data_IF_640581742345
#
_entry.id   IF_640581742345
#
_cell.length_a   1.000
_cell.length_b   1.000
_cell.length_c   1.000
_cell.angle_alpha   90.00
_cell.angle_beta   90.00
_cell.angle_gamma   90.00
#
_symmetry.space_group_name_H-M   'P 1'
#
loop_
_entity.id
_entity.type
_entity.pdbx_description
1 polymer ?
#
# COMPACT_ATOMS: atom_id res chain seq x y z
N UNK A 1 -6.89 -15.70 -48.39
CA UNK A 1 -6.25 -16.14 -47.29
C UNK A 1 -6.07 -15.93 -45.80
N UNK A 2 -7.20 -15.38 -45.38
CA UNK A 2 -7.06 -14.64 -43.84
C UNK A 2 -8.24 -15.34 -43.12
N UNK A 3 -9.28 -16.18 -43.21
CA UNK A 3 -10.77 -16.52 -42.18
C UNK A 3 -9.86 -17.77 -41.72
N UNK A 4 -9.25 -18.99 -42.64
CA UNK A 4 -9.10 -20.05 -41.77
C UNK A 4 -8.06 -20.38 -40.73
N UNK A 5 -7.15 -19.28 -40.64
CA UNK A 5 -6.46 -19.09 -39.82
C UNK A 5 -6.39 -19.00 -38.28
N UNK A 6 -7.66 -17.60 -38.39
CA UNK A 6 -8.22 -17.51 -36.98
C UNK A 6 -9.25 -18.20 -36.71
N UNK A 7 -9.72 -19.07 -37.31
CA UNK A 7 -10.81 -20.32 -36.97
C UNK A 7 -10.09 -21.59 -36.03
N UNK A 8 -9.07 -21.87 -37.14
CA UNK A 8 -7.79 -22.59 -36.29
C UNK A 8 -7.32 -22.55 -35.11
N UNK A 9 -7.08 -21.32 -34.83
CA UNK A 9 -6.60 -20.86 -33.13
C UNK A 9 -7.59 -20.71 -32.13
N UNK A 10 -8.75 -20.35 -32.89
CA UNK A 10 -9.65 -20.01 -31.61
C UNK A 10 -10.24 -21.79 -31.31
N UNK A 11 -10.36 -22.55 -32.20
CA UNK A 11 -10.29 -24.18 -32.34
C UNK A 11 -9.45 -25.01 -30.96
N UNK A 12 -8.20 -24.51 -31.29
CA UNK A 12 -7.19 -24.91 -30.46
C UNK A 12 -7.31 -24.61 -29.21
N UNK A 13 -7.52 -23.33 -28.37
CA UNK A 13 -7.90 -23.00 -27.54
C UNK A 13 -9.19 -23.41 -26.71
N UNK A 14 -10.43 -23.68 -27.41
CA UNK A 14 -11.33 -24.65 -26.83
C UNK A 14 -11.13 -25.71 -26.35
N UNK A 15 -10.05 -26.97 -27.21
CA UNK A 15 -10.21 -28.04 -27.12
C UNK A 15 -9.21 -28.13 -25.48
N UNK A 16 -8.26 -27.30 -25.47
CA UNK A 16 -7.43 -27.22 -24.75
C UNK A 16 -7.67 -27.06 -23.51
N UNK A 17 -8.99 -25.78 -23.03
CA UNK A 17 -10.12 -25.88 -22.13
C UNK A 17 -10.95 -26.98 -21.51
N UNK A 18 -11.59 -27.64 -22.57
CA UNK A 18 -12.25 -28.90 -22.42
C UNK A 18 -12.04 -29.85 -22.03
N UNK A 19 -11.12 -29.91 -22.12
CA UNK A 19 -9.77 -31.20 -21.24
C UNK A 19 -9.62 -30.94 -20.00
N UNK A 20 -9.14 -29.62 -19.80
CA UNK A 20 -8.62 -29.20 -18.40
C UNK A 20 -10.29 -29.06 -17.44
N UNK A 21 -11.19 -28.81 -18.14
CA UNK A 21 -12.38 -28.70 -16.78
C UNK A 21 -12.62 -30.31 -16.61
N UNK A 22 -12.13 -31.47 -17.54
CA UNK A 22 -12.76 -32.17 -17.21
C UNK A 22 -11.86 -33.14 -15.71
N UNK A 23 -10.65 -32.56 -15.52
CA UNK A 23 -9.63 -32.40 -14.44
C UNK A 23 -10.34 -31.92 -13.40
N UNK A 24 -11.01 -30.48 -13.42
CA UNK A 24 -11.66 -30.09 -12.15
C UNK A 24 -13.19 -30.33 -11.59
N UNK A 25 -13.17 -31.44 -11.81
CA UNK A 25 -14.27 -32.12 -10.68
C UNK A 25 -13.96 -33.54 -9.31
N UNK A 26 -12.91 -33.09 -8.98
CA UNK A 26 -12.82 -33.40 -7.65
C UNK A 26 -12.81 -32.45 -6.30
N UNK A 27 -14.26 -33.32 -5.90
CA UNK A 27 -14.32 -32.30 -4.16
C UNK A 27 -13.19 -32.74 -3.40
N UNK A 28 -12.29 -33.38 -3.62
CA UNK A 28 -11.23 -33.28 -2.08
C UNK A 28 -10.25 -32.44 -2.56
N UNK A 29 -10.16 -31.23 -2.67
CA UNK A 29 -9.40 -29.90 -2.77
C UNK A 29 -9.52 -29.61 -1.01
N UNK A 30 -8.76 -30.74 -0.02
CA UNK A 30 -8.64 -30.07 1.59
C UNK A 30 -7.59 -28.99 1.04
N UNK A 31 -7.55 -27.66 1.81
CA UNK A 31 -6.34 -26.72 1.80
C UNK A 31 -5.31 -27.27 2.75
N UNK A 32 -4.58 -28.23 2.29
CA UNK A 32 -3.65 -28.37 3.38
C UNK A 32 -2.12 -28.01 3.92
N UNK A 33 -2.02 -28.05 4.95
CA UNK A 33 -1.25 -26.88 5.35
C UNK A 33 0.21 -28.05 5.67
N UNK A 34 0.89 -28.04 5.14
CA UNK A 34 1.59 -29.17 5.10
C UNK A 34 3.17 -28.44 4.00
N UNK A 35 4.09 -27.45 4.62
CA UNK A 35 5.41 -27.79 4.52
C UNK A 35 6.01 -26.17 4.55
N UNK A 36 6.05 -25.39 5.88
CA UNK A 36 6.95 -24.36 6.11
C UNK A 36 7.45 -24.54 7.82
N UNK A 37 7.88 -26.23 8.01
CA UNK A 37 8.67 -25.50 9.37
C UNK A 37 10.47 -25.73 8.70
N UNK A 38 10.77 -24.10 8.21
CA UNK A 38 12.13 -24.37 8.57
C UNK A 38 12.57 -23.30 10.05
N UNK A 39 13.35 -23.49 10.70
CA UNK A 39 13.88 -23.59 12.17
C UNK A 39 14.36 -22.00 11.96
N UNK A 40 13.61 -20.61 12.59
CA UNK A 40 14.45 -19.84 12.96
C UNK A 40 15.28 -19.86 14.75
N UNK A 41 16.30 -19.72 14.64
CA UNK A 41 17.24 -19.84 16.18
C UNK A 41 17.46 -18.19 16.82
N UNK A 42 16.72 -18.46 17.97
CA UNK A 42 16.62 -17.21 18.61
C UNK A 42 18.40 -16.78 19.14
N UNK A 43 18.88 -16.10 18.18
CA UNK A 43 20.33 -15.64 18.64
C UNK A 43 21.03 -14.17 17.67
N UNK A 44 20.03 -13.61 17.27
CA UNK A 44 20.42 -12.15 16.65
C UNK A 44 19.60 -11.25 17.20
N UNK A 45 20.09 -10.83 18.78
CA UNK A 45 19.46 -9.22 18.67
C UNK A 45 20.46 -8.38 17.65
N UNK A 46 19.38 -7.39 17.31
CA UNK A 46 19.69 -5.93 17.29
C UNK A 46 20.27 -6.46 15.26
N UNK A 47 19.91 -6.75 14.29
CA UNK A 47 19.89 -6.15 12.79
C UNK A 47 18.68 -5.42 13.20
N UNK A 48 18.40 -4.11 12.64
CA UNK A 48 17.79 -3.18 12.49
C UNK A 48 17.24 -3.77 11.18
N UNK A 49 15.83 -4.16 11.51
CA UNK A 49 15.00 -4.86 10.38
C UNK A 49 14.70 -4.00 8.97
N UNK A 50 15.27 -4.43 7.96
CA UNK A 50 15.11 -3.70 6.57
C UNK A 50 13.96 -3.77 6.16
N UNK A 51 12.87 -4.65 6.58
CA UNK A 51 11.37 -4.92 5.75
C UNK A 51 10.99 -5.64 7.38
N UNK A 52 9.66 -5.58 7.05
CA UNK A 52 9.28 -5.52 8.55
C UNK A 52 8.00 -6.99 8.21
N UNK A 53 7.60 -7.72 9.40
CA UNK A 53 6.19 -8.78 8.91
C UNK A 53 5.35 -8.20 9.00
N UNK A 54 4.58 -8.39 8.01
CA UNK A 54 3.24 -8.24 8.40
C UNK A 54 2.51 -8.57 9.12
N UNK A 55 2.06 -7.69 10.10
CA UNK A 55 0.93 -7.90 11.70
C UNK A 55 -0.29 -8.36 11.20
N UNK A 56 -0.50 -9.52 11.52
CA UNK A 56 -1.78 -10.34 11.27
C UNK A 56 -2.66 -9.93 13.12
N UNK A 57 -2.49 -9.34 14.07
CA UNK A 57 -2.98 -9.31 14.87
C UNK A 57 -2.55 -8.21 15.75
N UNK A 58 -2.67 -7.00 14.95
CA UNK A 58 -2.52 -5.20 15.49
C UNK A 58 -4.01 -5.22 16.66
N UNK A 59 -3.73 -4.12 17.81
CA UNK A 59 -4.16 -4.29 18.32
C UNK A 59 -5.69 -3.20 17.35
N UNK A 60 -7.31 -3.14 18.31
CA UNK A 60 -8.35 -2.47 17.86
C UNK A 60 -7.79 -1.19 16.94
N UNK A 61 -8.31 -0.78 15.84
CA UNK A 61 -7.99 0.09 14.72
C UNK A 61 -8.00 1.60 16.07
N UNK A 62 -9.57 1.57 17.25
CA UNK A 62 -9.76 2.51 17.99
C UNK A 62 -8.23 3.12 18.82
N UNK A 63 -7.47 1.78 19.05
CA UNK A 63 -5.87 2.07 20.38
C UNK A 63 -4.91 2.07 19.56
N UNK A 64 -5.15 1.83 18.09
CA UNK A 64 -3.98 2.42 17.31
C UNK A 64 -3.69 3.57 16.64
N UNK A 65 -4.95 4.25 16.77
CA UNK A 65 -5.49 5.71 16.31
C UNK A 65 -4.65 6.66 17.99
N UNK A 66 -5.93 6.10 19.12
CA UNK A 66 -5.67 6.70 19.75
C UNK A 66 -3.70 6.77 20.55
N UNK A 67 -3.17 5.30 20.26
CA UNK A 67 -1.87 5.31 20.37
C UNK A 67 -0.74 6.19 19.66
N UNK A 68 -0.91 6.48 17.84
CA UNK A 68 -0.68 7.47 17.33
C UNK A 68 -0.80 9.06 17.66
N UNK A 69 -2.17 9.68 17.84
CA UNK A 69 -2.23 10.70 18.78
C UNK A 69 -1.10 10.97 19.24
N UNK A 70 -1.42 9.90 20.28
CA UNK A 70 0.30 9.74 21.73
C UNK A 70 1.73 9.77 21.15
N UNK A 71 1.63 9.10 20.75
CA UNK A 71 3.61 9.53 19.62
C UNK A 71 3.60 11.04 19.30
N UNK A 72 2.38 11.73 18.14
CA UNK A 72 2.72 12.61 17.59
C UNK A 72 2.24 13.74 18.72
N UNK A 73 1.46 13.56 19.85
CA UNK A 73 1.63 14.95 20.70
C UNK A 73 2.35 15.39 21.10
N UNK A 74 3.86 15.18 21.02
CA UNK A 74 5.13 15.94 20.77
C UNK A 74 5.64 16.75 20.42
N UNK A 75 4.73 16.98 19.24
CA UNK A 75 5.34 17.72 17.95
C UNK A 75 4.40 19.12 17.85
N UNK A 76 5.29 20.33 17.91
CA UNK A 76 4.72 21.54 18.22
C UNK A 76 4.59 22.15 17.16
N UNK A 77 3.19 23.30 16.68
CA UNK A 77 3.13 23.51 15.27
C UNK A 77 4.01 24.77 14.75
N UNK A 78 4.74 24.84 14.04
CA UNK A 78 5.46 26.60 14.11
C UNK A 78 4.66 27.84 13.11
N UNK A 79 4.83 28.85 13.42
CA UNK A 79 4.03 29.68 12.35
C UNK A 79 4.58 30.82 12.51
N UNK A 80 4.48 31.44 11.31
CA UNK A 80 5.28 32.29 10.04
C UNK A 80 4.99 31.81 8.87
N UNK A 81 4.06 31.39 8.70
CA UNK A 81 3.49 30.43 7.29
C UNK A 81 4.46 31.24 6.15
N UNK A 82 4.83 30.90 5.33
CA UNK A 82 4.90 31.31 4.02
C UNK A 82 3.59 32.24 3.28
N UNK A 83 3.52 33.81 3.19
CA UNK A 83 2.89 34.77 2.66
C UNK A 83 2.68 34.82 1.32
N UNK A 84 3.78 34.13 0.79
CA UNK A 84 3.03 34.09 -0.97
C UNK A 84 2.04 32.39 -1.19
N UNK A 85 2.22 31.51 0.13
CA UNK A 85 0.92 30.20 0.03
C UNK A 85 0.18 30.72 0.57
N UNK A 86 0.26 31.26 1.88
CA UNK A 86 -0.64 31.15 3.12
C UNK A 86 -1.13 33.01 3.17
N UNK A 87 -2.65 33.01 3.32
CA UNK A 87 -2.90 34.48 3.99
C UNK A 87 -3.01 34.05 5.80
N UNK A 88 -2.69 35.45 6.58
CA UNK A 88 -2.49 35.35 7.80
C UNK A 88 -4.17 34.52 8.39
N UNK A 89 -5.10 34.76 7.80
CA UNK A 89 -6.58 34.27 7.94
C UNK A 89 -6.21 32.44 8.21
N UNK A 90 -5.98 32.14 7.16
CA UNK A 90 -5.83 30.37 7.18
C UNK A 90 -5.19 30.13 7.92
N UNK A 91 -3.84 30.45 8.34
CA UNK A 91 -2.68 30.41 9.40
C UNK A 91 -3.72 30.53 10.85
N UNK A 92 -4.58 31.60 11.11
CA UNK A 92 -5.18 31.90 12.08
C UNK A 92 -6.02 30.54 12.39
N UNK A 93 -6.66 30.48 11.41
CA UNK A 93 -7.44 29.05 11.44
C UNK A 93 -7.04 27.79 11.85
N UNK A 94 -5.96 27.75 11.20
CA UNK A 94 -4.82 26.15 11.91
C UNK A 94 -4.83 26.59 12.88
N UNK A 95 -4.23 27.68 13.88
CA UNK A 95 -3.70 28.00 14.93
C UNK A 95 -5.12 27.64 15.83
N UNK A 96 -6.10 27.99 15.37
CA UNK A 96 -7.20 28.49 16.40
C UNK A 96 -7.93 27.20 16.06
N UNK A 97 -8.10 26.04 15.39
CA UNK A 97 -8.59 24.56 15.38
C UNK A 97 -8.56 23.85 16.61
N UNK A 98 -7.67 24.05 17.90
CA UNK A 98 -7.70 23.68 18.60
C UNK A 98 -6.90 22.46 18.93
N UNK A 99 -7.56 21.07 19.84
CA UNK A 99 -7.11 19.66 19.83
C UNK A 99 -7.23 19.32 18.28
N UNK A 100 -5.84 18.93 17.96
CA UNK A 100 -6.04 17.66 16.69
C UNK A 100 -7.13 16.76 16.33
N UNK A 101 -7.60 15.88 17.37
CA UNK A 101 -8.88 14.98 18.03
C UNK A 101 -9.92 15.70 17.54
N UNK A 102 -10.13 16.87 17.30
CA UNK A 102 -11.48 17.29 17.25
C UNK A 102 -11.42 18.64 16.06
N UNK A 103 -10.88 18.79 15.36
CA UNK A 103 -10.02 19.62 14.77
C UNK A 103 -11.16 19.20 13.31
N UNK A 104 -11.87 20.12 12.64
CA UNK A 104 -12.73 20.19 10.98
C UNK A 104 -11.73 19.85 10.39
N UNK A 105 -11.75 19.49 8.99
CA UNK A 105 -11.03 19.26 7.94
C UNK A 105 -10.34 20.62 7.52
N UNK A 106 -11.21 21.19 7.10
CA UNK A 106 -11.42 22.99 6.21
C UNK A 106 -9.77 23.44 7.32
N UNK A 107 -10.28 23.25 8.56
CA UNK A 107 -9.25 24.26 9.56
C UNK A 107 -7.97 23.63 9.33
N UNK A 108 -7.37 22.46 8.95
CA UNK A 108 -5.96 22.49 8.53
C UNK A 108 -5.11 21.85 7.49
N UNK A 109 -6.18 20.94 6.49
CA UNK A 109 -6.29 20.48 5.47
C UNK A 109 -4.76 21.06 4.55
N UNK A 110 -5.04 22.37 4.42
CA UNK A 110 -3.83 23.42 3.45
C UNK A 110 -2.66 23.03 4.16
N UNK A 111 -2.16 22.54 5.29
CA UNK A 111 -0.80 21.95 5.64
C UNK A 111 -0.73 20.90 4.59
N UNK A 112 -0.79 20.04 4.26
CA UNK A 112 -1.20 18.95 3.07
C UNK A 112 -0.85 19.42 1.72
N UNK A 113 -1.71 20.25 1.07
CA UNK A 113 -2.14 20.61 -0.01
C UNK A 113 -0.36 21.48 -0.76
N UNK A 114 0.25 22.13 0.58
CA UNK A 114 1.31 23.01 0.28
C UNK A 114 2.50 22.31 0.44
N UNK A 115 3.95 22.92 0.03
CA UNK A 115 4.96 22.63 0.81
C UNK A 115 5.53 22.56 2.05
N UNK A 116 5.78 21.51 2.72
CA UNK A 116 6.16 21.55 4.14
C UNK A 116 6.59 22.75 4.53
N UNK A 117 7.64 23.40 4.35
CA UNK A 117 8.30 24.41 4.55
C UNK A 117 7.44 26.04 4.36
N UNK A 118 6.59 25.48 4.02
CA UNK A 118 5.77 26.66 3.61
C UNK A 118 4.52 26.61 4.55
N UNK A 119 4.16 25.72 5.43
CA UNK A 119 3.47 25.43 6.61
C UNK A 119 3.73 25.14 7.78
N UNK A 120 4.79 25.47 8.14
CA UNK A 120 5.75 25.30 9.54
C UNK A 120 6.56 24.32 9.77
N UNK A 121 6.98 23.48 8.18
CA UNK A 121 7.71 22.37 8.44
C UNK A 121 7.19 21.25 8.99
N UNK A 122 8.64 20.49 9.15
CA UNK A 122 8.09 19.26 9.33
C UNK A 122 7.12 19.12 10.80
N UNK A 123 7.58 19.31 12.11
CA UNK A 123 6.78 19.63 12.85
C UNK A 123 5.30 20.04 12.85
N UNK A 124 4.69 20.88 12.39
CA UNK A 124 3.28 21.41 11.73
C UNK A 124 3.25 20.08 11.38
N UNK A 125 3.60 19.52 9.87
CA UNK A 125 2.83 18.19 9.32
C UNK A 125 3.18 17.04 10.54
N UNK A 126 3.62 16.54 11.36
CA UNK A 126 3.65 15.57 12.01
C UNK A 126 2.31 15.37 13.47
N UNK A 127 2.40 17.30 13.93
CA UNK A 127 1.50 17.18 15.01
C UNK A 127 0.15 17.54 14.66
N UNK A 128 -0.13 16.84 13.30
CA UNK A 128 -1.52 17.28 12.28
C UNK A 128 -1.92 15.78 11.69
N UNK A 129 -0.64 14.97 11.82
CA UNK A 129 -0.62 13.54 10.65
C UNK A 129 -1.76 12.73 11.40
N UNK A 130 -2.05 12.83 12.84
CA UNK A 130 -3.18 11.72 12.97
C UNK A 130 -4.39 12.04 12.37
N UNK A 131 -4.75 13.34 12.62
CA UNK A 131 -6.19 13.59 11.89
C UNK A 131 -6.33 13.67 10.54
N UNK A 132 -4.95 14.25 10.01
CA UNK A 132 -5.10 13.67 8.56
C UNK A 132 -5.18 12.77 8.06
N UNK A 133 -4.85 11.65 8.60
CA UNK A 133 -4.69 10.32 8.10
C UNK A 133 -6.45 9.76 8.12
N UNK A 134 -6.88 10.22 9.15
CA UNK A 134 -8.25 10.11 9.68
C UNK A 134 -9.41 10.63 8.43
N UNK A 135 -9.05 11.59 8.32
CA UNK A 135 -10.01 12.48 7.43
C UNK A 135 -9.65 12.64 5.82
N UNK A 136 -8.30 12.63 5.34
CA UNK A 136 -7.97 12.88 3.90
C UNK A 136 -7.38 11.32 3.61
N UNK A 137 -6.95 10.40 4.48
CA UNK A 137 -6.56 8.83 3.66
C UNK A 137 -6.88 8.52 2.62
N UNK A 138 -8.23 8.07 2.95
CA UNK A 138 -9.40 7.80 1.78
C UNK A 138 -9.96 8.96 1.45
N UNK A 139 -9.91 10.09 1.73
CA UNK A 139 -10.70 11.47 0.75
C UNK A 139 -10.46 11.50 -0.48
N UNK A 140 -10.87 10.41 -1.36
CA UNK A 140 -11.14 10.99 -3.12
C UNK A 140 -11.41 11.79 -3.52
N UNK A 141 -11.73 13.41 -3.12
CA UNK A 141 -11.97 14.53 -3.50
C UNK A 141 -10.51 15.16 -3.15
N UNK A 142 -10.14 14.88 -2.13
CA UNK A 142 -8.03 15.42 -2.13
C UNK A 142 -7.19 14.47 -2.68
N UNK A 143 -6.65 15.51 -3.65
CA UNK A 143 -5.76 15.10 -4.56
C UNK A 143 -4.16 14.52 -4.08
N UNK A 144 -4.21 14.82 -2.41
CA UNK A 144 -2.95 14.63 -1.41
C UNK A 144 -3.21 13.65 -0.90
N UNK A 145 -2.42 12.90 -0.31
CA UNK A 145 -2.08 11.40 0.73
C UNK A 145 -0.93 12.24 1.67
N UNK A 146 -1.47 11.99 2.95
CA UNK A 146 -0.22 12.46 4.22
C UNK A 146 0.58 11.31 3.64
N UNK A 147 0.42 10.21 3.24
CA UNK A 147 0.99 8.69 3.95
C UNK A 147 2.61 9.61 2.08
N UNK A 148 2.03 10.34 0.99
CA UNK A 148 3.11 10.52 0.34
C UNK A 148 4.00 12.06 0.77
N UNK A 149 3.15 12.56 1.72
CA UNK A 149 3.68 13.54 2.63
C UNK A 149 4.51 13.38 3.33
N UNK A 150 4.54 12.21 4.64
CA UNK A 150 5.25 11.56 5.01
C UNK A 150 6.56 10.70 4.36
N UNK A 151 6.43 10.07 3.24
CA UNK A 151 7.71 9.89 2.29
C UNK A 151 8.43 11.39 1.86
N UNK A 152 7.78 12.80 1.74
CA UNK A 152 8.73 13.85 1.37
C UNK A 152 9.55 14.36 2.21
N UNK A 153 8.82 13.78 3.33
CA UNK A 153 9.72 13.94 4.96
C UNK A 153 10.34 12.80 5.41
N UNK A 154 10.66 12.26 4.80
CA UNK A 154 11.97 11.24 4.73
C UNK A 154 10.92 9.96 5.97
N UNK A 155 10.00 9.39 5.81
CA UNK A 155 9.21 8.66 6.72
C UNK A 155 10.34 7.65 7.04
N UNK A 156 11.11 7.15 6.62
CA UNK A 156 12.36 6.15 6.61
C UNK A 156 13.47 6.15 7.96
N UNK A 157 13.50 7.42 8.16
CA UNK A 157 14.54 8.28 8.94
C UNK A 157 13.80 8.46 10.28
N UNK A 158 12.38 8.67 10.02
CA UNK A 158 11.36 8.88 11.81
C UNK A 158 12.52 8.26 12.62
N UNK A 159 12.08 8.64 14.00
CA UNK A 159 12.01 7.39 14.67
C UNK A 159 11.17 6.10 14.92
N UNK A 160 11.94 5.01 15.26
CA UNK A 160 11.10 3.52 15.15
C UNK A 160 9.53 3.87 15.72
N UNK A 161 9.70 4.14 17.10
CA UNK A 161 8.23 4.43 17.83
C UNK A 161 7.17 5.00 16.48
N UNK A 162 7.37 6.28 16.03
CA UNK A 162 6.59 6.63 14.98
C UNK A 162 6.51 5.83 13.85
N UNK A 163 6.92 5.01 13.23
CA UNK A 163 7.21 4.09 12.08
C UNK A 163 6.25 2.98 12.65
N UNK A 164 6.51 2.57 13.97
CA UNK A 164 6.18 1.24 14.34
C UNK A 164 4.46 1.17 14.46
N UNK A 165 4.14 2.95 15.06
CA UNK A 165 2.67 3.46 15.30
C UNK A 165 1.84 3.49 14.11
N UNK A 166 2.75 3.74 13.20
CA UNK A 166 1.88 3.95 11.91
C UNK A 166 1.47 2.28 11.17
N UNK A 167 2.75 1.59 11.07
CA UNK A 167 2.51 0.15 10.89
C UNK A 167 1.42 -0.53 11.70
N UNK A 168 1.35 -0.33 13.09
CA UNK A 168 0.11 -1.14 13.61
C UNK A 168 -1.02 -0.64 13.17
N UNK A 169 -1.47 1.28 12.61
CA UNK A 169 -2.68 1.06 12.35
C UNK A 169 -3.03 0.96 11.28
N UNK A 170 -2.09 1.05 9.98
CA UNK A 170 -2.40 0.59 8.66
C UNK A 170 -2.75 -1.14 8.76
N UNK A 171 -1.89 -1.78 9.39
CA UNK A 171 -2.37 -3.16 10.24
C UNK A 171 -3.66 -4.04 10.07
N UNK A 172 -3.93 -2.66 11.49
CA UNK A 172 -5.60 -2.89 11.39
C UNK A 172 -6.06 -2.32 10.45
N UNK A 173 -6.23 -1.47 9.84
CA UNK A 173 -7.00 -0.71 8.82
C UNK A 173 -6.62 -1.74 7.99
N UNK A 174 -5.64 -2.66 7.41
CA UNK A 174 -5.89 -3.38 6.53
C UNK A 174 -6.94 -5.01 7.15
N UNK A 175 -6.51 -5.46 7.88
CA UNK A 175 -7.30 -6.62 8.89
C UNK A 175 -8.63 -6.00 8.22
N UNK A 176 -9.38 -5.06 9.22
CA UNK A 176 -10.65 -5.16 9.08
C UNK A 176 -11.06 -4.35 7.62
N UNK A 177 -10.43 -3.76 6.45
CA UNK A 177 -10.84 -3.97 5.17
C UNK A 177 -11.05 -5.17 4.64
N UNK A 178 -10.00 -5.91 4.86
CA UNK A 178 -9.91 -6.80 3.70
C UNK A 178 -10.91 -8.25 4.45
N UNK A 179 -11.04 -8.06 5.64
CA UNK A 179 -11.90 -9.32 6.54
C UNK A 179 -13.36 -8.84 6.50
N UNK A 180 -13.34 -7.50 6.49
CA UNK A 180 -14.81 -6.83 7.14
C UNK A 180 -15.84 -6.14 6.11
N UNK A 181 -14.66 -5.42 5.46
CA UNK A 181 -14.90 -4.46 4.42
C UNK A 181 -15.04 -2.50 5.35
N UNK A 182 -14.49 -2.75 6.34
CA UNK A 182 -14.68 -1.46 7.02
C UNK A 182 -12.97 -1.06 6.86
N UNK A 183 -13.14 -0.12 6.36
CA UNK A 183 -11.06 0.77 6.04
C UNK A 183 -11.03 1.78 7.82
N UNK A 184 -11.61 1.47 9.15
CA UNK A 184 -11.57 1.83 10.12
C UNK A 184 -10.23 2.49 10.46
N UNK A 185 -9.68 3.14 10.69
CA UNK A 185 -10.27 4.34 11.36
C UNK A 185 -10.40 5.50 10.34
N UNK A 186 -10.04 5.29 9.12
CA UNK A 186 -10.37 6.52 8.12
C UNK A 186 -11.91 6.67 7.78
N UNK A 187 -11.91 7.50 7.64
CA UNK A 187 -12.94 8.18 7.23
C UNK A 187 -13.57 7.94 5.84
N UNK A 188 -14.35 7.30 5.35
CA UNK A 188 -14.48 6.99 4.15
C UNK A 188 -15.68 7.57 3.66
N UNK A 189 -15.29 9.01 2.84
CA UNK A 189 -15.83 9.95 2.07
C UNK A 189 -15.95 9.21 0.63
N UNK A 190 -17.82 9.17 0.44
CA UNK A 190 -18.18 8.45 -0.59
C UNK A 190 -18.17 9.40 -2.03
N UNK A 191 -16.78 9.12 -2.69
CA UNK A 191 -16.09 9.88 -3.80
C UNK A 191 -17.11 9.56 -5.19
N UNK A 192 -16.61 10.38 -6.06
CA UNK A 192 -17.61 10.99 -7.79
C UNK A 192 -18.17 9.96 -8.31
N UNK A 193 -19.09 10.07 -8.62
CA UNK A 193 -19.84 8.83 -9.66
C UNK A 193 -18.57 8.31 -10.66
N UNK A 194 -18.80 6.91 -10.80
CA UNK A 194 -17.55 6.26 -11.67
C UNK A 194 -16.65 5.91 -11.33
N UNK A 195 -15.70 5.76 -9.98
CA UNK A 195 -14.74 5.56 -9.57
C UNK A 195 -14.54 4.16 -8.80
N UNK A 196 -14.44 3.18 -8.80
CA UNK A 196 -14.28 2.07 -7.89
C UNK A 196 -13.11 2.15 -6.71
N UNK A 197 -14.79 2.66 -5.55
CA UNK A 197 -13.75 3.16 -4.36
C UNK A 197 -13.04 1.67 -3.69
N UNK A 198 -13.74 0.59 -4.10
CA UNK A 198 -13.30 -0.74 -3.21
C UNK A 198 -11.73 -0.81 -3.72
N UNK A 199 -11.43 -0.77 -5.08
CA UNK A 199 -10.03 -0.90 -5.52
C UNK A 199 -9.31 0.01 -4.91
N UNK A 200 -9.32 1.30 -5.48
CA UNK A 200 -8.90 2.66 -4.50
C UNK A 200 -8.83 2.60 -2.95
N UNK A 201 -9.33 1.99 -2.42
CA UNK A 201 -9.05 2.12 -0.95
C UNK A 201 -8.33 0.80 -0.95
N UNK A 202 -8.41 -0.43 -1.27
CA UNK A 202 -7.42 -1.83 -1.31
C UNK A 202 -6.17 -1.17 -1.58
N UNK A 203 -5.85 -0.64 -2.62
CA UNK A 203 -4.53 -0.60 -2.92
C UNK A 203 -3.64 1.23 -2.13
N UNK A 204 -4.69 1.57 -1.97
CA UNK A 204 -4.03 2.79 -1.04
C UNK A 204 -3.65 2.58 0.72
N UNK A 205 -4.29 1.33 1.43
CA UNK A 205 -3.88 0.78 1.95
C UNK A 205 -2.69 -0.02 2.16
N UNK A 206 -2.49 -1.04 0.78
CA UNK A 206 -1.51 -1.71 0.31
C UNK A 206 0.29 -1.01 0.25
N UNK A 207 -0.24 -0.01 -0.35
CA UNK A 207 0.98 0.80 -0.56
C UNK A 207 1.45 1.94 0.78
N UNK A 208 0.45 2.21 1.30
CA UNK A 208 0.86 2.91 2.62
C UNK A 208 2.03 2.10 3.51
N UNK A 209 1.19 0.44 3.50
CA UNK A 209 1.92 -0.86 4.36
C UNK A 209 3.09 -0.88 3.52
N UNK A 210 3.07 -1.47 2.32
CA UNK A 210 4.83 -0.48 1.79
C UNK A 210 5.77 -0.02 1.90
N UNK A 211 5.12 1.33 1.67
CA UNK A 211 6.17 2.51 2.32
C UNK A 211 6.50 2.36 3.91
N UNK A 212 5.72 2.11 4.58
CA UNK A 212 6.39 1.55 5.68
C UNK A 212 7.01 0.19 6.19
N UNK A 213 8.15 -0.19 4.66
CA UNK A 213 8.47 -1.23 4.78
C UNK A 213 8.34 -2.75 5.48
N UNK A 214 6.48 -2.80 5.24
CA UNK A 214 6.32 -4.11 4.98
C UNK A 214 6.80 -5.43 4.54
N UNK A 215 7.05 -6.00 4.26
CA UNK A 215 7.41 -7.40 3.59
C UNK A 215 6.90 -7.84 2.39
N UNK A 216 7.05 -7.57 1.35
CA UNK A 216 5.74 -7.42 0.43
C UNK A 216 5.73 -8.78 0.24
N UNK A 217 6.11 -9.75 0.40
CA UNK A 217 5.96 -11.32 0.09
C UNK A 217 5.42 -11.45 1.58
N UNK A 218 5.28 -11.36 2.04
CA UNK A 218 4.35 -12.03 3.50
C UNK A 218 3.11 -11.07 3.49
N UNK A 219 3.30 -9.58 3.13
CA UNK A 219 1.91 -9.02 2.92
C UNK A 219 1.10 -10.00 1.45
N UNK A 220 1.65 -9.82 0.68
CA UNK A 220 0.83 -10.27 -0.50
C UNK A 220 0.52 -11.54 -0.22
N UNK A 221 1.38 -12.65 0.59
CA UNK A 221 1.10 -14.06 0.69
C UNK A 221 0.20 -13.72 1.56
N UNK A 222 -0.20 -13.00 3.10
CA UNK A 222 -1.60 -12.93 3.28
C UNK A 222 -2.78 -12.57 2.53
N UNK A 223 -2.50 -11.64 2.00
CA UNK A 223 -4.08 -11.30 0.81
C UNK A 223 -4.05 -12.37 -0.19
N UNK A 224 -3.30 -13.14 -0.75
CA UNK A 224 -3.56 -14.50 -1.25
C UNK A 224 -4.45 -15.08 -0.25
N UNK A 225 -4.33 -15.77 1.00
CA UNK A 225 -4.87 -16.63 1.81
C UNK A 225 -6.34 -15.67 2.49
N UNK A 226 -6.15 -14.90 2.56
CA UNK A 226 -7.56 -14.39 2.75
C UNK A 226 -8.17 -14.24 1.75
N UNK A 227 -9.53 -14.61 2.04
CA UNK A 227 -10.36 -15.57 1.30
C UNK A 227 -11.77 -14.35 0.25
N UNK A 228 -11.50 -13.27 0.66
CA UNK A 228 -11.72 -12.38 0.23
C UNK A 228 -12.20 -11.46 -0.96
N UNK A 229 -13.50 -11.31 -1.60
CA UNK A 229 -12.94 -10.46 -3.02
C UNK A 229 -12.36 -9.78 -2.98
N UNK A 230 -11.98 -8.63 -2.08
CA UNK A 230 -11.53 -7.38 -1.80
C UNK A 230 -9.92 -7.80 -2.01
N UNK A 231 -9.30 -9.12 -1.07
CA UNK A 231 -7.90 -9.07 -1.30
C UNK A 231 -7.31 -10.06 -2.64
N UNK A 232 -8.75 -10.81 -3.05
CA UNK A 232 -7.81 -11.24 -4.84
C UNK A 232 -7.91 -9.74 -5.84
N UNK A 233 -9.30 -9.04 -5.47
CA UNK A 233 -9.16 -8.09 -6.48
C UNK A 233 -7.74 -7.28 -6.67
N UNK A 234 -7.52 -7.04 -5.26
CA UNK A 234 -6.21 -5.96 -5.10
C UNK A 234 -5.08 -6.42 -5.80
N UNK A 235 -4.88 -7.77 -5.13
CA UNK A 235 -3.85 -8.72 -5.93
C UNK A 235 -3.64 -8.96 -7.27
N UNK A 236 -5.35 -8.53 -8.33
CA UNK A 236 -5.22 -8.94 -9.42
C UNK A 236 -5.26 -7.36 -10.39
N UNK A 237 -5.43 -6.32 -9.84
CA UNK A 237 -4.93 -4.67 -9.56
C UNK A 237 -3.91 -4.15 -9.91
N UNK A 238 -3.11 -4.36 -9.11
CA UNK A 238 -1.96 -4.28 -8.46
C UNK A 238 -1.07 -4.67 -9.35
N UNK A 239 -1.34 -6.14 -10.60
CA UNK A 239 -0.63 -6.22 -11.69
C UNK A 239 -0.44 -5.73 -12.56
N UNK A 240 -1.08 -4.71 -12.68
CA UNK A 240 -0.89 -3.74 -13.73
C UNK A 240 -0.52 -2.42 -13.45
N UNK A 241 -0.12 -2.11 -12.47
CA UNK A 241 0.97 -0.74 -11.96
C UNK A 241 2.37 -1.48 -12.73
N UNK A 242 2.97 -0.20 -13.11
CA UNK A 242 4.05 0.10 -13.02
C UNK A 242 5.05 0.19 -11.69
N UNK A 243 4.71 1.13 -11.12
CA UNK A 243 5.70 0.85 -9.79
C UNK A 243 4.36 0.75 -8.47
N UNK A 244 4.27 0.15 -7.53
CA UNK A 244 3.27 -0.25 -6.21
C UNK A 244 4.12 1.04 -5.27
N UNK A 245 4.76 1.62 -5.15
CA UNK A 245 5.30 2.41 -3.99
C UNK A 245 6.46 3.72 -5.25
N UNK A 246 5.80 5.26 -5.21
CA UNK A 246 6.13 6.23 -6.20
C UNK A 246 7.32 6.87 -4.89
N UNK A 247 8.32 7.05 -5.88
CA UNK A 247 9.50 8.46 -5.35
C UNK A 247 8.33 9.57 -5.24
N UNK A 248 9.10 10.40 -4.39
CA UNK A 248 7.92 11.64 -3.84
C UNK A 248 9.15 12.45 -5.41
N UNK A 249 7.94 13.62 -5.32
CA UNK A 249 8.61 14.43 -6.90
C UNK A 249 9.95 15.32 -6.12
N UNK A 250 9.39 15.82 -4.94
CA UNK A 250 10.52 16.28 -3.90
C UNK A 250 10.67 15.85 -2.88
N UNK A 251 11.65 16.34 -1.70
CA UNK A 251 12.10 15.95 -0.39
C UNK A 251 12.34 17.38 0.43
N UNK A 252 11.80 17.34 1.80
CA UNK A 252 12.37 18.33 2.62
C UNK A 252 12.90 17.08 3.91
N UNK A 253 14.09 16.92 3.72
CA UNK A 253 14.67 16.33 4.35
C UNK A 253 15.89 17.11 5.48
N UNK A 254 16.21 16.75 6.14
CA UNK A 254 17.19 17.41 7.05
C UNK A 254 18.95 17.66 6.72
N UNK A 255 19.16 16.88 5.93
CA UNK A 255 20.29 16.86 5.52
C UNK A 255 19.84 16.49 3.51
N UNK A 256 20.33 17.10 2.84
CA UNK A 256 20.01 17.06 1.27
C UNK A 256 20.62 16.26 0.65
N UNK A 257 22.03 15.90 1.49
CA UNK A 257 23.16 14.73 0.69
C UNK A 257 21.85 13.56 0.91
N UNK A 258 20.63 12.89 1.71
CA UNK A 258 20.47 11.44 1.96
C UNK A 258 19.24 11.56 0.43
N UNK A 259 19.00 12.68 0.28
CA UNK A 259 17.55 12.60 -0.76
C UNK A 259 18.05 11.23 -2.25
N UNK A 260 19.47 11.65 -2.58
CA UNK A 260 19.63 9.82 -3.39
C UNK A 260 19.54 8.90 -2.58
N UNK A 261 19.92 8.57 -1.81
CA UNK A 261 19.87 7.48 -0.81
C UNK A 261 18.59 6.82 -0.63
N UNK A 262 17.34 7.95 -0.40
CA UNK A 262 16.60 7.44 0.07
C UNK A 262 15.61 7.15 -1.33
N UNK A 263 15.77 8.04 -2.41
CA UNK A 263 15.25 7.64 -3.68
C UNK A 263 15.31 6.50 -4.28
N UNK A 264 16.53 6.28 -4.20
CA UNK A 264 17.47 4.57 -4.72
C UNK A 264 17.04 3.40 -3.91
N UNK A 265 16.51 4.24 -2.19
CA UNK A 265 16.03 2.19 -1.13
C UNK A 265 14.58 2.84 -1.91
N UNK A 266 13.52 3.68 -2.57
CA UNK A 266 11.84 3.52 -2.46
C UNK A 266 12.38 3.02 -3.91
N UNK A 267 13.33 3.18 -5.01
CA UNK A 267 13.45 2.39 -6.78
C UNK A 267 13.72 0.90 -5.99
N UNK A 268 14.34 0.57 -4.95
CA UNK A 268 14.82 -1.01 -4.80
C UNK A 268 13.58 -1.43 -3.98
N UNK A 269 12.95 -0.81 -3.03
CA UNK A 269 11.70 -1.55 -2.88
C UNK A 269 10.17 -2.03 -3.42
N UNK A 270 10.47 -1.08 -4.18
CA UNK A 270 9.83 -1.21 -5.46
C UNK A 270 9.82 -2.01 -6.03
N UNK A 271 10.71 -2.26 -6.43
CA UNK A 271 11.49 -3.93 -7.49
C UNK A 271 11.30 -5.08 -6.67
N UNK A 272 11.51 -4.80 -5.04
CA UNK A 272 11.31 -5.96 -4.64
C UNK A 272 9.52 -6.01 -4.08
N UNK A 273 8.93 -5.15 -4.27
CA UNK A 273 7.56 -5.47 -4.05
C UNK A 273 6.85 -5.80 -5.29
N UNK A 274 7.13 -4.94 -6.40
CA UNK A 274 6.93 -5.82 -7.72
C UNK A 274 7.11 -7.65 -7.76
N UNK A 275 8.66 -7.97 -7.79
CA UNK A 275 9.29 -9.23 -7.94
C UNK A 275 8.13 -10.15 -6.58
N UNK A 276 7.92 -9.31 -5.86
CA UNK A 276 6.87 -10.41 -4.78
C UNK A 276 5.71 -10.55 -5.10
N UNK A 277 4.73 -9.96 -5.61
CA UNK A 277 3.74 -10.12 -6.30
C UNK A 277 3.80 -10.55 -7.41
N UNK A 278 4.45 -10.94 -7.94
CA UNK A 278 4.79 -11.29 -9.86
C UNK A 278 5.14 -13.35 -8.48
N UNK A 279 5.69 -13.34 -8.02
CA UNK A 279 5.94 -14.73 -7.12
C UNK A 279 4.44 -15.48 -6.73
N UNK A 280 3.71 -14.43 -6.07
CA UNK A 280 2.57 -14.70 -5.36
C UNK A 280 1.30 -15.09 -6.63
N UNK A 281 0.90 -14.23 -7.54
CA UNK A 281 0.13 -13.80 -8.53
C UNK A 281 0.74 -14.56 -9.70
N UNK A 282 0.88 -15.81 -10.00
CA UNK A 282 1.41 -16.30 -11.21
C UNK A 282 0.29 -16.61 -12.27
N UNK A 283 0.45 -16.79 -13.36
CA UNK A 283 -0.76 -17.11 -14.54
C UNK A 283 -1.18 -18.11 -14.12
N UNK A 284 -0.96 -19.57 -13.87
CA UNK A 284 -1.58 -20.83 -13.69
C UNK A 284 -2.08 -20.51 -11.86
N UNK A 285 -1.93 -19.23 -11.29
CA UNK A 285 -3.29 -18.99 -10.20
C UNK A 285 -4.13 -18.22 -10.67
N UNK A 286 -3.92 -17.19 -11.40
CA UNK A 286 -5.01 -16.39 -12.25
C UNK A 286 -5.61 -17.39 -12.48
N UNK A 287 -5.65 -18.09 -13.81
CA UNK A 287 -6.58 -18.92 -14.69
C UNK A 287 -6.93 -19.70 -13.62
N UNK A 288 -6.58 -20.27 -12.06
CA UNK A 288 -7.46 -21.20 -11.37
C UNK A 288 -8.57 -20.04 -10.93
N UNK A 289 -7.83 -18.69 -10.37
CA UNK A 289 -9.00 -17.97 -9.80
C UNK A 289 -10.25 -17.57 -10.62
N UNK A 290 -9.73 -16.74 -11.93
CA UNK A 290 -10.89 -16.96 -13.28
C UNK A 290 -11.48 -17.96 -13.17
N UNK A 291 -11.09 -18.98 -13.29
CA UNK A 291 -12.70 -20.21 -13.76
C UNK A 291 -13.57 -20.08 -12.43
N UNK A 292 -12.93 -20.16 -11.09
CA UNK A 292 -13.62 -19.87 -9.82
C UNK A 292 -14.45 -18.06 -9.82
N UNK A 293 -14.19 -17.20 -10.87
CA UNK A 293 -14.49 -15.99 -10.40
C UNK A 293 -15.58 -15.87 -11.94
N UNK A 294 -15.36 -16.07 -12.82
CA UNK A 294 -16.40 -16.45 -13.99
C UNK A 294 -18.23 -16.96 -13.65
N UNK A 295 -17.99 -18.29 -12.50
CA UNK A 295 -18.80 -18.75 -11.63
C UNK A 295 -19.34 -17.51 -10.35
N UNK A 296 -18.43 -17.41 -9.50
CA UNK A 296 -19.04 -16.53 -8.36
C UNK A 296 -18.57 -14.97 -8.41
N UNK A 297 -18.20 -14.92 -9.05
CA UNK A 297 -17.81 -12.87 -9.24
C UNK A 297 -17.22 -12.50 -10.70
N UNK A 298 -18.39 -12.47 -11.33
CA UNK A 298 -18.22 -11.90 -13.15
C UNK A 298 -17.58 -10.26 -13.19
N UNK A 299 -17.57 -9.72 -12.25
CA UNK A 299 -16.65 -8.49 -12.46
C UNK A 299 -15.21 -8.73 -11.94
N UNK A 300 -14.68 -9.71 -11.12
CA UNK A 300 -13.41 -9.91 -10.92
C UNK A 300 -13.08 -10.71 -12.09
N UNK A 301 -13.80 -11.81 -12.65
CA UNK A 301 -13.38 -12.44 -14.04
C UNK A 301 -13.30 -11.69 -14.92
N UNK A 302 -13.62 -10.71 -15.45
CA UNK A 302 -13.44 -9.69 -16.45
C UNK A 302 -12.33 -8.60 -16.15
N UNK A 303 -12.01 -8.29 -14.56
CA UNK A 303 -11.01 -7.69 -14.36
C UNK A 303 -9.74 -8.46 -14.53
N UNK A 304 -9.48 -9.90 -14.68
CA UNK A 304 -8.41 -10.65 -14.96
C UNK A 304 -8.68 -10.78 -16.43
N UNK A 305 -9.53 -10.44 -17.33
CA UNK A 305 -8.99 -10.78 -18.37
C UNK A 305 -8.61 -9.51 -18.89
N UNK A 306 -9.24 -8.58 -18.66
CA UNK A 306 -8.41 -7.03 -18.86
C UNK A 306 -7.30 -6.68 -18.65
N UNK A 307 -6.82 -7.53 -17.82
CA UNK A 307 -5.50 -7.02 -16.83
C UNK A 307 -4.10 -7.99 -18.08
N UNK A 308 -4.94 -8.89 -18.49
CA UNK A 308 -3.89 -9.99 -19.21
C UNK A 308 -2.63 -9.03 -19.92
N UNK A 309 -3.29 -8.29 -21.25
CA UNK A 309 -2.34 -7.59 -21.89
C UNK A 309 -1.46 -7.33 -21.44
N UNK A 310 -1.63 -6.17 -20.11
CA UNK A 310 -0.45 -5.42 -19.40
C UNK A 310 0.33 -6.17 -18.73
N UNK A 311 -0.45 -7.24 -18.12
CA UNK A 311 0.62 -8.24 -17.23
C UNK A 311 1.44 -8.87 -17.86
N UNK A 312 1.20 -9.51 -19.40
CA UNK A 312 2.36 -10.09 -20.26
C UNK A 312 3.31 -9.10 -20.52
N UNK A 313 3.21 -7.95 -20.83
CA UNK A 313 4.12 -6.62 -21.32
C UNK A 313 4.80 -6.64 -19.78
N UNK A 314 4.54 -6.50 -19.33
CA UNK A 314 5.45 -6.56 -17.66
C UNK A 314 5.82 -7.56 -16.88
N UNK A 315 6.18 -8.83 -17.37
CA UNK A 315 7.06 -9.87 -16.99
C UNK A 315 8.33 -9.36 -16.01
N UNK A 316 8.31 -8.93 -14.98
CA UNK A 316 9.60 -8.71 -14.46
C UNK A 316 9.54 -9.91 -12.90
N UNK A 317 10.69 -10.39 -12.69
CA UNK A 317 11.43 -11.39 -11.97
C UNK A 317 12.96 -10.89 -11.42
N UNK A 318 13.04 -10.59 -10.09
CA UNK A 318 14.65 -10.42 -9.63
C UNK A 318 15.20 -12.00 -9.53
N UNK A 319 16.59 -12.12 -9.79
CA UNK A 319 17.25 -12.71 -9.61
C UNK A 319 17.59 -13.07 -7.80
N UNK A 320 18.09 -14.03 -7.18
CA UNK A 320 18.56 -14.27 -6.11
C UNK A 320 19.38 -13.12 -5.58
N UNK A 321 20.58 -12.65 -6.59
CA UNK A 321 21.78 -11.83 -6.36
C UNK A 321 20.73 -10.22 -6.51
N UNK A 322 19.91 -9.85 -7.51
CA UNK A 322 18.95 -8.64 -7.62
C UNK A 322 18.54 -8.60 -5.97
N UNK A 323 17.78 -9.25 -6.02
CA UNK A 323 17.00 -9.48 -4.20
C UNK A 323 17.70 -9.13 -3.09
N UNK A 324 18.92 -9.75 -3.24
CA UNK A 324 19.91 -9.52 -1.73
C UNK A 324 20.77 -8.22 -2.30
N UNK A 325 21.00 -7.69 -3.41
CA UNK A 325 21.80 -6.50 -3.72
C UNK A 325 20.25 -5.22 -3.57
N UNK A 326 19.50 -4.87 -3.86
CA UNK A 326 17.84 -4.37 -3.64
C UNK A 326 17.88 -4.28 -1.98
N UNK A 327 17.53 -5.15 -1.06
CA UNK A 327 18.03 -5.31 0.20
C UNK A 327 19.00 -4.28 0.70
N UNK A 328 20.21 -4.44 0.36
CA UNK A 328 21.29 -4.05 0.72
C UNK A 328 21.02 -2.42 0.32
N UNK A 329 20.36 -2.12 -0.94
CA UNK A 329 20.05 -0.42 -1.06
C UNK A 329 19.53 0.04 -0.25
N UNK A 330 18.11 -0.64 -0.10
CA UNK A 330 17.06 -0.05 0.86
C UNK A 330 17.31 0.24 2.38
N UNK A 331 18.46 -0.83 2.84
CA UNK A 331 18.86 -0.64 4.19
C UNK A 331 20.03 0.34 4.47
N UNK A 332 20.79 0.41 3.24
CA UNK A 332 21.75 2.21 2.67
C UNK A 332 20.95 3.17 3.06
N UNK A 333 19.63 2.78 2.68
CA UNK A 333 18.45 4.12 2.91
C UNK A 333 18.10 4.77 4.35
N UNK A 334 18.30 3.69 5.33
CA UNK A 334 17.73 3.67 6.75
C UNK A 334 19.13 4.24 7.38
N UNK A 335 20.49 4.14 7.31
CA UNK A 335 21.65 4.76 7.78
C UNK A 335 21.67 6.18 7.01
#
# INVERSE_FOLDING_TARGET
>A
MSDHRRKAGNASVRRTNERFIALCRDPSCVWDARSLKHLQRPSERQVEQTLYRFDRNPPDAGRCLSHLYGIFSRYRPNWGWCRQCFTPEAEARTRNAGDPRRAALESFAQIYFEHPNCSGGRDTFLHWLPRGLELIFLNAEHDYSPMEGAMQLGLWRWPKEEQDGLRALFSSAASNWFDGGDPVPFERVMGRPGRDMDSSVSARIVEALLMLRVDPFDLFSWLARANSTRARAVLVDLTIHEHLVDEAAYYVLDDATDESLLRNGIRALDRLALDALRQIVTDDRLMRLWAWADREDRALARRIEDTEPLRMQRAFRLSATERRRDRAIVRAALA
#
